data_IF_216408272676
#
_entry.id   IF_216408272676
#
_cell.length_a   1.000
_cell.length_b   1.000
_cell.length_c   1.000
_cell.angle_alpha   90.00
_cell.angle_beta   90.00
_cell.angle_gamma   90.00
#
_symmetry.space_group_name_H-M   'P 1'
#
loop_
_entity.id
_entity.type
_entity.pdbx_description
1 polymer ?
#
# COMPACT_ATOMS: atom_id res chain seq x y z
N UNK A 1 -22.45 -6.80 5.74
CA UNK A 1 -21.69 -5.54 5.70
C UNK A 1 -22.40 -4.36 4.08
N UNK A 2 -22.85 -3.41 4.31
CA UNK A 2 -22.92 -2.59 3.01
C UNK A 2 -22.19 -2.23 2.04
N UNK A 3 -22.85 -1.86 0.82
CA UNK A 3 -21.53 -1.48 -0.14
C UNK A 3 -20.31 -0.97 0.16
N UNK A 4 -21.06 0.50 1.46
CA UNK A 4 -19.78 1.13 1.75
C UNK A 4 -18.95 0.48 2.57
N UNK A 5 -19.16 -0.49 3.67
CA UNK A 5 -18.34 -0.95 4.83
C UNK A 5 -17.60 -1.90 3.81
N UNK A 6 -17.89 -2.49 2.52
CA UNK A 6 -17.12 -3.54 2.00
C UNK A 6 -16.23 -2.90 0.91
N UNK A 7 -16.65 -2.00 0.06
CA UNK A 7 -15.29 -0.84 -0.43
C UNK A 7 -14.61 -0.42 0.49
N UNK A 8 -14.61 -0.07 1.83
CA UNK A 8 -14.08 0.44 3.13
C UNK A 8 -13.05 -0.31 3.12
N UNK A 9 -13.52 -1.87 3.71
CA UNK A 9 -12.65 -3.13 3.96
C UNK A 9 -11.79 -3.62 2.90
N UNK A 10 -12.02 -2.76 1.49
CA UNK A 10 -11.10 -3.33 0.37
C UNK A 10 -9.81 -2.09 0.58
N UNK A 11 -9.95 -1.17 0.87
CA UNK A 11 -9.54 0.14 1.01
C UNK A 11 -8.58 -0.23 2.05
N UNK A 12 -8.97 -0.94 3.16
CA UNK A 12 -8.48 -1.01 4.53
C UNK A 12 -7.47 -2.16 4.06
N UNK A 13 -7.61 -3.39 3.26
CA UNK A 13 -6.98 -4.43 2.71
C UNK A 13 -5.29 -4.01 2.56
N UNK A 14 -4.48 -5.10 3.31
CA UNK A 14 -2.89 -5.22 3.21
C UNK A 14 -2.99 -5.42 1.70
N UNK A 15 -4.03 -5.09 0.53
CA UNK A 15 -3.73 -5.94 -1.00
C UNK A 15 -3.18 -4.13 -1.96
N UNK A 16 -1.86 -3.97 -2.46
CA UNK A 16 -1.42 -3.13 -2.96
C UNK A 16 -2.45 -2.38 -3.56
N UNK A 17 -2.40 -1.45 -4.13
CA UNK A 17 -3.28 -0.23 -5.00
C UNK A 17 -3.06 -1.04 -6.36
N UNK A 18 -2.09 -1.93 -6.90
CA UNK A 18 -1.94 -2.26 -7.71
C UNK A 18 -2.50 -3.95 -8.01
N UNK A 19 -2.40 -4.70 -6.97
CA UNK A 19 -3.27 -5.97 -6.76
C UNK A 19 -4.43 -5.38 -6.96
N UNK A 20 -5.05 -4.79 -6.33
CA UNK A 20 -6.52 -4.75 -6.46
C UNK A 20 -6.77 -3.96 -7.89
N UNK A 21 -5.99 -3.16 -8.55
CA UNK A 21 -6.08 -2.84 -9.81
C UNK A 21 -5.61 -3.79 -10.70
N UNK A 22 -5.29 -4.36 -10.79
CA UNK A 22 -5.04 -5.98 -12.04
C UNK A 22 -6.01 -6.73 -11.65
N UNK A 23 -6.53 -7.21 -10.19
CA UNK A 23 -7.99 -7.69 -9.98
C UNK A 23 -9.39 -7.47 -10.47
N UNK A 24 -9.47 -5.96 -10.13
CA UNK A 24 -10.61 -5.02 -10.58
C UNK A 24 -10.80 -3.99 -11.65
N UNK A 25 -9.47 -3.74 -12.13
CA UNK A 25 -9.41 -2.69 -13.34
C UNK A 25 -9.88 -1.36 -12.70
N UNK A 26 -10.06 -1.23 -11.68
CA UNK A 26 -9.94 0.28 -11.30
C UNK A 26 -8.38 0.84 -10.83
N UNK A 27 -7.95 2.18 -11.47
CA UNK A 27 -6.82 2.47 -11.64
C UNK A 27 -6.73 2.76 -9.68
N UNK A 28 -5.17 2.44 -9.38
CA UNK A 28 -4.62 2.01 -8.96
C UNK A 28 -4.15 3.95 -7.79
N UNK A 29 -4.33 4.70 -9.10
CA UNK A 29 -4.40 6.21 -8.25
C UNK A 29 -6.25 6.45 -7.39
N UNK A 30 -6.98 5.66 -7.75
CA UNK A 30 -8.07 5.90 -7.48
C UNK A 30 -8.25 5.36 -6.16
N UNK A 31 -7.81 4.34 -5.65
CA UNK A 31 -7.31 3.33 -4.45
C UNK A 31 -6.45 4.21 -3.75
N UNK A 32 -5.26 4.85 -3.85
CA UNK A 32 -4.32 5.47 -3.46
C UNK A 32 -5.28 6.71 -2.62
N UNK A 33 -6.01 7.73 -3.88
CA UNK A 33 -6.70 8.51 -3.04
C UNK A 33 -7.78 8.53 -2.46
N UNK A 34 -8.48 7.11 -2.11
CA UNK A 34 -9.19 6.85 -1.08
C UNK A 34 -7.89 6.49 -0.04
N UNK A 35 -7.20 5.42 0.08
CA UNK A 35 -6.36 5.41 1.46
C UNK A 35 -6.37 6.80 2.27
N UNK A 36 -5.60 7.50 0.90
CA UNK A 36 -5.32 9.16 1.88
C UNK A 36 -6.31 9.85 1.63
N UNK A 37 -7.16 9.49 2.10
CA UNK A 37 -8.42 10.34 2.04
C UNK A 37 -8.76 11.75 1.17
N UNK A 38 -8.15 11.80 0.08
CA UNK A 38 -8.07 13.28 -0.81
C UNK A 38 -9.24 12.31 -2.19
N UNK A 39 -9.71 11.61 -1.62
CA UNK A 39 -11.02 11.08 -2.50
C UNK A 39 -11.68 10.28 -1.20
N UNK A 40 -13.18 10.96 -1.43
CA UNK A 40 -14.09 9.84 -0.51
C UNK A 40 -14.92 8.81 -1.88
N UNK A 41 -15.43 7.54 -0.87
CA UNK A 41 -15.98 6.78 -0.96
C UNK A 41 -17.56 6.87 -1.75
N UNK A 42 -18.03 7.41 -1.29
CA UNK A 42 -19.29 8.52 -2.09
C UNK A 42 -19.47 9.01 -3.16
N UNK A 43 -18.39 9.69 -3.59
CA UNK A 43 -17.77 10.27 -4.92
C UNK A 43 -17.40 8.96 -6.10
N UNK A 44 -17.63 7.82 -5.50
CA UNK A 44 -17.18 6.78 -6.62
C UNK A 44 -17.94 6.64 -7.30
N UNK A 45 -17.54 6.35 -9.09
CA UNK A 45 -18.82 5.89 -9.79
C UNK A 45 -19.61 4.37 -9.91
N UNK A 46 -20.72 4.21 -10.38
CA UNK A 46 -21.27 2.98 -9.87
C UNK A 46 -20.37 1.81 -10.42
N UNK A 47 -19.83 1.80 -11.53
CA UNK A 47 -18.81 1.01 -12.11
C UNK A 47 -17.55 0.76 -11.18
N UNK A 48 -17.13 1.78 -10.82
CA UNK A 48 -15.64 1.74 -9.83
C UNK A 48 -16.19 0.76 -8.55
N UNK A 49 -17.83 1.34 -7.90
CA UNK A 49 -18.07 0.58 -6.66
C UNK A 49 -18.75 -0.47 -6.69
N UNK A 50 -19.36 -1.32 -8.16
CA UNK A 50 -19.35 -2.74 -8.37
C UNK A 50 -18.09 -3.72 -8.78
N UNK A 51 -16.84 -2.93 -8.92
CA UNK A 51 -15.91 -3.51 -9.30
C UNK A 51 -15.37 -3.95 -7.71
N UNK A 52 -15.38 -2.86 -6.93
CA UNK A 52 -14.50 -3.20 -5.47
C UNK A 52 -15.46 -3.68 -4.91
N UNK A 53 -16.76 -4.13 -4.71
CA UNK A 53 -17.51 -4.29 -3.81
C UNK A 53 -17.42 -6.30 -4.90
N UNK A 54 -17.04 -6.40 -5.78
CA UNK A 54 -16.54 -7.68 -5.90
C UNK A 54 -15.59 -8.14 -5.81
N UNK A 55 -14.60 -7.47 -5.93
CA UNK A 55 -13.34 -7.50 -5.39
C UNK A 55 -13.24 -8.38 -3.50
N UNK A 56 -13.95 -7.79 -2.68
CA UNK A 56 -14.69 -7.89 -1.52
C UNK A 56 -14.95 -8.82 -1.09
N UNK A 57 -16.45 -9.51 -1.90
CA UNK A 57 -16.42 -10.48 -2.14
C UNK A 57 -16.02 -11.95 -2.51
N UNK A 58 -14.95 -11.79 -3.15
CA UNK A 58 -13.88 -12.68 -4.06
C UNK A 58 -13.30 -13.25 -3.06
N UNK A 59 -12.50 -12.22 -3.06
CA UNK A 59 -11.13 -12.07 -2.09
C UNK A 59 -11.09 -11.68 -0.76
N UNK A 60 -11.24 -10.25 -0.70
CA UNK A 60 -11.29 -10.18 0.91
C UNK A 60 -11.96 -10.53 1.96
N UNK A 61 -13.11 -11.00 1.70
CA UNK A 61 -13.94 -11.95 2.43
C UNK A 61 -13.30 -13.42 2.92
N UNK A 62 -13.12 -14.12 1.69
CA UNK A 62 -12.84 -15.21 1.65
C UNK A 62 -10.72 -15.43 2.21
N UNK A 63 -10.09 -14.46 2.52
CA UNK A 63 -8.78 -14.21 3.01
C UNK A 63 -8.85 -13.99 4.73
N UNK A 64 -10.22 -13.59 5.08
CA UNK A 64 -10.51 -13.81 6.66
C UNK A 64 -10.95 -15.06 7.44
N UNK A 65 -11.50 -15.61 6.48
CA UNK A 65 -11.77 -16.76 6.67
C UNK A 65 -10.77 -18.03 7.06
N UNK A 66 -9.82 -17.81 6.60
CA UNK A 66 -8.38 -19.28 7.08
C UNK A 66 -6.62 -18.38 7.13
N UNK A 67 -7.36 -16.84 7.45
CA UNK A 67 -5.94 -16.42 8.40
C UNK A 67 -6.06 -16.08 9.56
N UNK A 68 -5.17 -16.32 11.14
CA UNK A 68 -5.34 -16.31 12.37
C UNK A 68 -5.61 -15.03 12.53
N UNK A 69 -6.09 -14.07 13.01
CA UNK A 69 -6.66 -12.49 13.36
C UNK A 69 -5.22 -11.92 14.51
N UNK A 70 -4.26 -11.76 13.90
CA UNK A 70 -3.26 -11.06 14.37
C UNK A 70 -2.86 -9.62 13.65
N UNK A 71 -3.59 -8.68 13.52
CA UNK A 71 -3.80 -7.29 13.06
C UNK A 71 -2.12 -7.11 14.36
N UNK A 72 -1.01 -7.72 13.78
CA UNK A 72 0.33 -6.54 14.05
C UNK A 72 1.29 -6.64 12.76
N UNK A 73 1.12 -5.40 12.16
CA UNK A 73 1.98 -5.00 11.18
C UNK A 73 2.93 -4.42 12.06
N UNK A 74 4.22 -4.83 12.10
CA UNK A 74 5.27 -4.49 12.49
C UNK A 74 5.60 -3.05 12.19
N UNK A 75 6.03 -2.62 12.84
CA UNK A 75 6.35 -0.60 12.91
C UNK A 75 7.82 -0.46 11.42
N UNK A 76 7.97 -1.71 11.57
CA UNK A 76 9.36 -1.65 10.02
C UNK A 76 8.69 -1.61 8.62
N UNK A 77 7.42 -2.83 8.91
CA UNK A 77 6.81 -2.97 7.50
C UNK A 77 5.76 -1.93 7.61
N UNK A 78 5.37 -0.83 8.50
CA UNK A 78 4.48 0.36 8.03
C UNK A 78 5.39 1.59 7.19
N UNK A 79 6.71 1.41 8.29
CA UNK A 79 7.38 2.46 7.93
C UNK A 79 8.23 2.57 6.57
N UNK A 80 7.76 1.15 6.22
CA UNK A 80 8.77 0.81 4.39
C UNK A 80 7.86 0.70 3.17
N UNK A 81 6.51 0.96 3.96
CA UNK A 81 5.37 1.13 2.96
C UNK A 81 4.84 2.22 2.21
N UNK A 82 4.97 2.94 3.89
CA UNK A 82 4.94 4.42 4.07
C UNK A 82 5.95 5.28 3.08
N UNK A 83 7.14 4.67 3.22
CA UNK A 83 8.44 5.39 2.29
C UNK A 83 8.10 4.94 0.88
N UNK A 84 8.08 3.74 0.50
CA UNK A 84 8.05 3.52 -0.96
C UNK A 84 6.76 4.01 -1.45
N UNK A 85 5.69 4.32 -1.00
CA UNK A 85 4.39 4.94 -1.16
C UNK A 85 5.05 6.34 -1.84
N UNK A 86 5.75 7.43 -0.69
CA UNK A 86 6.55 8.68 -0.79
C UNK A 86 6.93 8.64 -2.25
N UNK A 87 7.78 7.70 -2.29
CA UNK A 87 8.52 7.73 -3.66
C UNK A 87 8.20 7.52 -4.81
N UNK A 88 6.92 6.54 -4.83
CA UNK A 88 6.05 6.40 -6.10
C UNK A 88 5.15 7.72 -6.20
N UNK A 89 4.89 8.23 -5.31
CA UNK A 89 3.46 9.69 -5.57
C UNK A 89 4.91 10.60 -6.14
N UNK A 90 6.09 10.67 -5.72
CA UNK A 90 7.07 11.86 -6.09
C UNK A 90 7.20 11.47 -7.74
N UNK A 91 7.56 10.34 -8.05
CA UNK A 91 7.63 10.09 -9.24
C UNK A 91 6.43 10.33 -10.39
N UNK A 92 5.78 9.92 -9.73
CA UNK A 92 4.25 10.11 -10.76
C UNK A 92 3.60 11.86 -10.72
N UNK A 93 4.29 12.40 -9.63
CA UNK A 93 3.82 13.86 -10.09
C UNK A 93 5.11 14.33 -10.74
N UNK A 94 6.06 13.64 -11.01
CA UNK A 94 7.17 14.13 -12.35
C UNK A 94 6.34 13.74 -13.60
N UNK A 95 5.81 12.91 -13.43
CA UNK A 95 5.63 11.91 -15.14
C UNK A 95 4.24 13.04 -15.51
N UNK A 96 3.58 13.63 -14.48
CA UNK A 96 2.23 14.56 -14.82
C UNK A 96 2.58 16.05 -14.76
N UNK A 97 4.28 16.33 -14.96
CA UNK A 97 4.97 17.34 -14.93
C UNK A 97 4.88 17.99 -16.51
N UNK A 98 4.83 19.18 -16.72
CA UNK A 98 5.27 19.37 -18.78
C UNK A 98 6.22 19.65 -18.95
N UNK A 99 7.77 19.42 -17.30
CA UNK A 99 8.91 18.95 -17.64
C UNK A 99 9.54 17.46 -17.95
N UNK A 100 8.37 16.57 -18.04
CA UNK A 100 8.82 14.95 -17.35
C UNK A 100 9.73 15.01 -18.72
N UNK A 101 10.65 13.86 -18.18
CA UNK A 101 12.03 13.56 -18.57
C UNK A 101 11.01 12.24 -19.71
N UNK A 102 11.34 11.62 -20.33
CA UNK A 102 11.48 10.66 -21.61
C UNK A 102 11.38 8.97 -20.56
N UNK A 103 11.93 9.02 -19.46
CA UNK A 103 12.23 8.58 -18.88
C UNK A 103 11.42 8.13 -17.53
N UNK A 104 10.75 9.04 -17.07
CA UNK A 104 10.31 9.13 -15.61
C UNK A 104 9.04 8.31 -15.84
N UNK A 105 8.45 7.69 -17.26
CA UNK A 105 7.58 6.58 -17.01
C UNK A 105 8.31 5.75 -16.42
N UNK A 106 9.29 5.27 -17.58
CA UNK A 106 10.36 3.81 -16.94
C UNK A 106 10.21 3.97 -15.55
N UNK A 107 10.93 5.01 -14.74
CA UNK A 107 11.20 4.95 -13.38
C UNK A 107 10.04 4.71 -12.69
N UNK A 108 9.17 6.00 -13.19
CA UNK A 108 7.64 5.63 -12.01
C UNK A 108 7.19 3.75 -12.08
N UNK A 109 7.32 3.32 -13.18
CA UNK A 109 7.32 2.08 -13.25
C UNK A 109 8.00 0.82 -12.60
N UNK A 110 9.40 1.26 -12.56
CA UNK A 110 10.79 -0.09 -11.76
C UNK A 110 10.19 0.34 -10.47
N UNK A 111 10.02 1.86 -9.93
CA UNK A 111 9.66 1.79 -8.60
C UNK A 111 8.52 1.50 -7.88
N UNK A 112 7.13 1.34 -8.55
CA UNK A 112 6.24 0.72 -8.67
C UNK A 112 6.77 -1.05 -8.32
N UNK A 113 7.27 -1.24 -9.59
CA UNK A 113 7.76 -2.91 -9.26
C UNK A 113 8.72 -3.46 -7.99
N UNK A 114 9.43 -2.87 -7.49
CA UNK A 114 10.21 -2.85 -6.22
C UNK A 114 9.40 -2.72 -5.17
N UNK A 115 8.22 -1.62 -4.80
CA UNK A 115 7.57 -1.81 -3.89
C UNK A 115 6.65 -3.37 -3.72
N UNK A 116 6.23 -3.69 -5.22
CA UNK A 116 5.22 -4.98 -5.24
C UNK A 116 6.18 -5.85 -4.89
N UNK A 117 7.51 -6.30 -5.72
CA UNK A 117 8.21 -6.70 -4.85
C UNK A 117 8.42 -7.42 -3.66
N UNK A 118 9.18 -6.18 -3.47
CA UNK A 118 9.50 -6.07 -1.67
C UNK A 118 8.30 -6.33 -0.67
N UNK A 119 7.13 -5.65 -0.89
CA UNK A 119 5.69 -6.24 -0.36
C UNK A 119 5.37 -7.06 -0.24
N UNK A 120 5.41 -8.22 -1.52
CA UNK A 120 4.82 -9.32 -1.73
C UNK A 120 5.45 -10.66 -1.51
N UNK A 121 6.76 -10.34 -1.24
CA UNK A 121 7.97 -11.35 -0.91
C UNK A 121 8.45 -11.03 0.42
N UNK A 122 7.82 -12.29 0.86
CA UNK A 122 8.06 -12.75 2.73
C UNK A 122 8.96 -12.74 3.12
N UNK A 123 9.97 -13.26 2.38
CA UNK A 123 11.35 -13.51 2.39
C UNK A 123 12.31 -12.12 2.47
N UNK A 124 12.19 -11.12 1.72
CA UNK A 124 12.69 -9.98 1.30
C UNK A 124 12.58 -9.03 2.47
N UNK A 125 11.09 -8.91 3.24
CA UNK A 125 10.96 -8.72 4.02
C UNK A 125 11.59 -9.14 5.48
N UNK A 126 11.64 -9.88 5.61
CA UNK A 126 12.33 -10.99 6.66
C UNK A 126 13.71 -10.37 6.44
N UNK A 127 14.32 -10.20 5.31
CA UNK A 127 16.05 -9.84 5.28
C UNK A 127 15.82 -8.54 5.98
N UNK A 128 15.26 -7.71 5.03
CA UNK A 128 15.17 -5.51 5.16
C UNK A 128 14.42 -6.02 6.70
N UNK A 129 13.74 -6.09 7.67
CA UNK A 129 13.63 -5.99 9.04
C UNK A 129 15.00 -6.43 9.52
N UNK A 130 15.76 -8.11 9.24
CA UNK A 130 16.56 -8.26 9.66
C UNK A 130 17.91 -6.85 10.00
N UNK A 131 18.00 -6.52 8.98
CA UNK A 131 18.96 -5.43 8.56
C UNK A 131 18.50 -3.92 9.21
N UNK A 132 17.18 -3.55 9.30
CA UNK A 132 16.38 -2.49 10.12
C UNK A 132 16.92 -2.62 11.25
N UNK A 133 16.98 -3.70 11.91
CA UNK A 133 17.29 -4.49 13.42
C UNK A 133 18.35 -4.13 13.86
N UNK A 134 19.31 -4.37 13.01
CA UNK A 134 20.81 -4.11 13.28
C UNK A 134 21.30 -2.64 13.85
N UNK A 135 21.02 -1.70 12.95
CA UNK A 135 21.44 -0.67 12.47
C UNK A 135 20.58 0.78 13.05
N UNK A 136 19.07 0.20 13.87
CA UNK A 136 18.36 1.05 13.95
C UNK A 136 18.76 1.22 16.01
N UNK A 137 18.93 2.14 16.17
CA UNK A 137 19.40 2.25 17.71
C UNK A 137 18.32 1.52 18.49
N UNK A 138 18.59 0.85 19.55
CA UNK A 138 17.89 0.73 20.57
C UNK A 138 16.80 1.74 21.38
N UNK A 139 15.70 1.89 21.43
CA UNK A 139 15.20 3.22 21.96
C UNK A 139 15.01 3.45 23.22
N UNK A 140 15.65 1.90 23.53
CA UNK A 140 15.97 1.47 25.54
C UNK A 140 17.31 2.31 25.29
N UNK A 141 17.95 2.82 24.84
CA UNK A 141 19.68 2.97 25.17
C UNK A 141 19.76 4.32 25.13
N UNK A 142 18.83 5.12 24.33
CA UNK A 142 18.93 6.44 24.51
C UNK A 142 18.92 7.58 26.05
N UNK A 143 18.12 6.89 26.67
CA UNK A 143 17.30 7.22 28.04
C UNK A 143 18.63 6.93 29.20
N UNK A 144 19.67 6.51 28.90
CA UNK A 144 20.55 5.99 29.83
C UNK A 144 21.62 6.72 29.72
N UNK A 145 22.00 8.03 28.87
CA UNK A 145 23.15 8.69 28.39
C UNK A 145 23.01 9.92 28.76
N UNK A 146 21.56 10.17 29.51
CA UNK A 146 21.76 11.54 30.33
C UNK A 146 21.46 11.33 31.74
N UNK A 147 22.50 10.86 32.23
CA UNK A 147 22.48 10.97 33.90
C UNK A 147 23.64 11.65 34.55
#
# INVERSE_FOLDING_TARGET
MNTREKIQAVIDSHDSAYQIQKLTGVNSSIIIRLRNHTRSIDRLSLNTVEKLERYFDYHVKHENDDFPTSIQLSHFRHRLINLLQELYEIQQAKVESPDAQPDEKAMTAAVEQMFNDVIGNKLELEHLETIYNQLAPNPNQLEAEVK
#
